data_IF_553769957502
#
_entry.id   IF_553769957502
#
_cell.length_a   1.000
_cell.length_b   1.000
_cell.length_c   1.000
_cell.angle_alpha   90.00
_cell.angle_beta   90.00
_cell.angle_gamma   90.00
#
_symmetry.space_group_name_H-M   'P 1'
#
loop_
_entity.id
_entity.type
_entity.pdbx_description
1 polymer ?
#
# COMPACT_ATOMS: atom_id res chain seq x y z
N UNK A 1 16.02 16.35 -16.40
CA UNK A 1 17.19 15.45 -16.10
C UNK A 1 15.97 14.77 -15.40
N UNK A 2 15.94 13.73 -14.86
CA UNK A 2 15.88 12.97 -13.87
C UNK A 2 16.80 12.15 -12.67
N UNK A 3 17.54 12.88 -11.88
CA UNK A 3 18.36 12.66 -11.03
C UNK A 3 18.03 11.41 -9.75
N UNK A 4 18.58 10.12 -10.05
CA UNK A 4 18.24 9.16 -8.52
C UNK A 4 20.03 9.21 -7.81
N UNK A 5 19.63 10.44 -6.25
CA UNK A 5 20.85 10.08 -5.36
C UNK A 5 20.56 9.07 -4.74
N UNK A 6 21.86 8.70 -4.17
CA UNK A 6 21.56 7.21 -3.57
C UNK A 6 21.95 7.79 -1.99
N UNK A 7 21.10 7.22 -1.23
CA UNK A 7 21.59 7.84 -0.08
C UNK A 7 21.91 6.66 1.00
N UNK A 8 22.20 6.89 2.16
CA UNK A 8 22.54 5.59 3.27
C UNK A 8 21.17 4.79 3.65
N UNK A 9 21.97 3.32 4.10
CA UNK A 9 20.93 2.02 3.94
C UNK A 9 19.93 1.84 2.98
N UNK A 10 21.21 1.55 1.63
CA UNK A 10 20.20 1.48 0.32
C UNK A 10 19.02 2.10 -0.02
N UNK A 11 18.94 3.24 0.70
CA UNK A 11 17.78 3.68 -0.06
C UNK A 11 18.05 4.80 -1.20
N UNK A 12 17.34 5.55 -2.00
CA UNK A 12 17.41 6.61 -3.21
C UNK A 12 16.29 7.48 -2.85
N UNK A 13 16.89 8.67 -3.49
CA UNK A 13 16.19 9.70 -3.72
C UNK A 13 15.97 10.29 -5.44
N UNK A 14 14.54 10.24 -5.65
CA UNK A 14 14.76 10.34 -7.53
C UNK A 14 13.60 11.85 -7.36
N UNK A 15 14.73 12.53 -7.61
CA UNK A 15 14.16 14.02 -8.01
C UNK A 15 13.75 14.60 -9.39
N UNK A 16 12.33 14.62 -9.79
CA UNK A 16 11.63 15.27 -10.79
C UNK A 16 10.99 16.24 -11.27
N UNK A 17 11.16 17.06 -12.02
CA UNK A 17 10.25 18.25 -12.17
C UNK A 17 8.72 17.94 -12.69
N UNK A 18 7.93 18.40 -11.12
CA UNK A 18 6.22 18.21 -11.18
C UNK A 18 5.89 19.98 -11.64
N UNK A 19 4.46 19.68 -11.84
CA UNK A 19 3.85 20.88 -11.47
C UNK A 19 3.55 20.78 -10.12
N UNK A 20 3.62 22.13 -9.37
CA UNK A 20 3.01 22.55 -7.67
C UNK A 20 2.03 22.34 -7.62
N UNK A 21 1.27 21.61 -6.62
CA UNK A 21 0.02 21.39 -6.14
C UNK A 21 -0.36 22.81 -5.60
N UNK A 22 -1.75 22.89 -5.72
CA UNK A 22 -2.39 24.08 -5.20
C UNK A 22 -2.25 23.91 -3.78
N UNK A 23 -2.08 22.84 -3.20
CA UNK A 23 -2.22 22.19 -1.66
C UNK A 23 -1.47 22.10 -1.47
N UNK A 24 -0.55 21.87 -0.60
CA UNK A 24 0.46 20.83 0.32
C UNK A 24 0.01 20.91 1.50
N UNK A 25 0.46 19.55 1.74
CA UNK A 25 0.28 18.67 3.50
C UNK A 25 1.63 19.23 4.01
N UNK A 26 1.82 20.15 4.83
CA UNK A 26 2.44 20.32 5.89
C UNK A 26 2.68 18.94 6.87
N UNK A 27 4.16 18.10 6.81
CA UNK A 27 3.87 16.99 7.29
C UNK A 27 4.80 17.40 8.29
N UNK A 28 4.36 17.21 9.85
CA UNK A 28 4.94 17.99 10.95
C UNK A 28 6.23 17.54 11.86
N UNK A 29 6.76 15.71 11.75
CA UNK A 29 7.64 15.80 12.22
C UNK A 29 8.79 16.09 11.51
N UNK A 30 9.52 16.38 9.80
CA UNK A 30 10.72 16.73 9.41
C UNK A 30 9.76 18.36 8.57
N UNK A 31 8.31 18.36 8.42
CA UNK A 31 8.34 19.71 8.00
C UNK A 31 8.33 19.46 6.21
N UNK A 32 8.10 18.55 5.71
CA UNK A 32 7.91 18.52 4.16
C UNK A 32 7.07 18.56 3.72
N UNK A 33 7.26 19.20 2.54
CA UNK A 33 6.13 19.59 1.73
C UNK A 33 5.47 18.08 0.54
N UNK A 34 4.29 17.95 1.36
CA UNK A 34 3.56 16.18 0.47
C UNK A 34 2.66 16.88 -0.25
N UNK A 35 2.30 16.18 -1.47
CA UNK A 35 1.38 16.37 -1.90
C UNK A 35 0.15 15.41 -1.43
N UNK A 36 -1.03 16.15 -1.92
CA UNK A 36 -2.62 15.46 -1.25
C UNK A 36 -2.43 14.06 -2.26
N UNK A 37 -3.28 13.11 -1.37
CA UNK A 37 -3.02 11.93 -1.36
C UNK A 37 -3.43 11.52 -3.17
N UNK A 38 -4.66 12.47 -2.99
CA UNK A 38 -5.06 12.20 -4.96
C UNK A 38 -4.15 12.72 -6.03
N UNK A 39 -3.35 13.66 -5.58
CA UNK A 39 -2.07 14.76 -6.70
C UNK A 39 -0.83 13.81 -6.50
N UNK A 40 -0.88 12.81 -5.79
CA UNK A 40 0.19 11.40 -5.33
C UNK A 40 0.14 10.89 -6.35
N UNK A 41 -0.98 10.02 -6.20
CA UNK A 41 -1.89 9.03 -6.85
C UNK A 41 -1.79 9.45 -8.59
N UNK A 42 -1.89 10.46 -8.82
CA UNK A 42 -2.61 11.27 -10.13
C UNK A 42 -1.16 10.95 -10.61
N UNK A 43 -0.26 11.53 -9.98
CA UNK A 43 1.13 11.76 -10.77
C UNK A 43 2.26 11.24 -10.48
N UNK A 44 1.89 10.01 -9.86
CA UNK A 44 2.42 8.54 -9.61
C UNK A 44 2.86 7.97 -10.93
N UNK A 45 4.11 7.53 -11.46
CA UNK A 45 4.71 7.24 -12.97
C UNK A 45 4.32 5.72 -12.59
N UNK A 46 3.96 5.21 -14.02
CA UNK A 46 3.57 3.77 -14.35
C UNK A 46 4.85 2.65 -13.56
N UNK A 47 5.60 3.20 -13.07
CA UNK A 47 6.54 2.07 -12.64
C UNK A 47 6.33 2.13 -11.17
N UNK A 48 6.09 3.38 -10.55
CA UNK A 48 5.86 3.64 -9.32
C UNK A 48 4.64 2.15 -8.60
N UNK A 49 3.62 1.96 -9.78
CA UNK A 49 2.72 0.93 -9.54
C UNK A 49 3.25 -0.55 -9.06
N UNK A 50 4.27 -0.40 -9.97
CA UNK A 50 4.73 -1.78 -10.67
C UNK A 50 5.34 -2.18 -9.14
N UNK A 51 6.10 -1.68 -9.21
CA UNK A 51 7.52 -1.37 -8.24
C UNK A 51 7.09 -1.39 -6.68
N UNK A 52 6.26 -0.04 -6.70
CA UNK A 52 5.87 -0.22 -5.00
C UNK A 52 4.24 -0.49 -4.74
N UNK A 53 3.86 -1.49 -5.24
CA UNK A 53 2.47 -2.27 -5.62
C UNK A 53 1.43 -1.69 -4.08
N UNK A 54 2.38 -2.39 -3.16
CA UNK A 54 1.41 -2.48 -1.71
C UNK A 54 1.29 -1.23 -1.09
N UNK A 55 1.66 0.20 -1.43
CA UNK A 55 2.28 1.19 -1.38
C UNK A 55 0.23 1.85 -2.22
N UNK A 56 0.76 1.81 -3.46
CA UNK A 56 0.13 2.21 -4.26
C UNK A 56 -1.47 1.51 -4.32
N UNK A 57 -1.23 0.42 -3.91
CA UNK A 57 -3.02 -0.22 -3.91
C UNK A 57 -3.18 -0.07 -1.80
N UNK A 58 -2.29 0.26 -0.80
CA UNK A 58 -2.76 1.28 0.47
C UNK A 58 -3.28 2.62 0.48
N UNK A 59 -2.70 3.17 -0.61
CA UNK A 59 -3.08 4.59 -1.68
C UNK A 59 -4.65 4.95 -1.66
N UNK A 60 -4.61 3.91 -2.90
CA UNK A 60 -6.00 3.88 -3.46
C UNK A 60 -7.07 3.54 -2.69
N UNK A 61 -7.28 2.31 -1.73
CA UNK A 61 -8.13 2.04 -0.75
C UNK A 61 -8.72 2.95 0.19
N UNK A 62 -7.93 3.99 0.10
CA UNK A 62 -7.89 5.09 1.33
C UNK A 62 -8.97 6.17 0.49
N UNK A 63 -8.98 5.62 -1.00
CA UNK A 63 -9.21 7.24 -1.37
C UNK A 63 -11.44 6.73 -1.59
N UNK A 64 -11.95 8.00 -1.32
CA UNK A 64 -13.19 7.48 -0.45
C UNK A 64 -14.23 7.08 -1.83
N UNK A 65 -13.91 8.23 -2.87
CA UNK A 65 -14.86 8.81 -4.34
C UNK A 65 -14.06 9.27 -5.31
N UNK A 66 -14.22 9.16 -6.27
CA UNK A 66 -13.77 9.73 -7.30
C UNK A 66 -13.51 10.89 -7.41
N UNK A 67 -13.76 11.90 -6.84
CA UNK A 67 -14.15 13.70 -6.43
C UNK A 67 -13.05 14.23 -6.36
N UNK A 68 -12.39 13.44 -5.89
CA UNK A 68 -10.80 14.43 -5.29
C UNK A 68 -9.79 14.19 -6.29
N UNK A 69 -10.01 12.66 -6.91
CA UNK A 69 -9.36 12.64 -8.26
C UNK A 69 -9.65 13.58 -9.33
N UNK A 70 -11.03 13.49 -9.55
CA UNK A 70 -11.32 14.16 -10.80
C UNK A 70 -11.27 15.60 -10.10
N UNK A 71 -11.09 16.09 -9.88
CA UNK A 71 -10.56 17.81 -9.36
C UNK A 71 -9.18 18.14 -10.31
N UNK A 72 -8.17 16.95 -9.60
CA UNK A 72 -6.48 17.09 -10.31
C UNK A 72 -6.91 16.82 -11.82
N UNK A 73 -7.63 15.96 -12.10
CA UNK A 73 -7.78 15.13 -13.32
C UNK A 73 -8.13 16.37 -14.51
N UNK A 74 -9.19 17.11 -13.76
CA UNK A 74 -10.03 18.16 -14.66
C UNK A 74 -8.84 19.35 -14.97
N UNK A 75 -7.86 19.75 -13.81
CA UNK A 75 -7.05 20.48 -14.10
C UNK A 75 -5.98 20.58 -15.07
N UNK A 76 -6.02 19.60 -15.21
CA UNK A 76 -4.45 18.89 -16.11
C UNK A 76 -4.61 18.07 -17.58
N UNK A 77 -6.06 17.78 -17.50
CA UNK A 77 -6.42 17.04 -19.14
C UNK A 77 -5.68 16.51 -19.13
N UNK A 78 -5.12 15.60 -18.42
CA UNK A 78 -4.38 14.00 -18.62
C UNK A 78 -4.99 12.99 -19.08
N UNK A 79 -5.80 12.92 -20.09
CA UNK A 79 -6.03 11.17 -20.44
C UNK A 79 -5.74 9.81 -20.28
N UNK A 80 -4.44 9.95 -20.08
CA UNK A 80 -3.28 9.06 -20.13
C UNK A 80 -3.44 8.90 -18.41
N UNK A 81 -3.26 10.05 -17.66
CA UNK A 81 -3.07 9.51 -16.32
C UNK A 81 -4.33 9.03 -15.80
N UNK A 82 -5.54 9.56 -15.98
CA UNK A 82 -7.22 9.17 -16.16
C UNK A 82 -7.47 7.90 -16.46
N UNK A 83 -6.92 7.09 -17.34
CA UNK A 83 -6.85 5.57 -18.07
C UNK A 83 -6.37 4.86 -16.95
N UNK A 84 -4.82 5.33 -16.50
CA UNK A 84 -4.21 4.25 -15.64
C UNK A 84 -4.48 4.51 -14.00
N UNK A 85 -5.11 5.77 -13.76
CA UNK A 85 -5.77 5.76 -12.12
C UNK A 85 -7.21 4.78 -12.19
N UNK A 86 -7.79 4.61 -13.93
CA UNK A 86 -9.35 3.92 -13.73
C UNK A 86 -8.90 2.59 -13.25
N UNK A 87 -7.55 2.29 -14.47
CA UNK A 87 -7.42 0.74 -14.85
C UNK A 87 -6.92 0.58 -13.12
N UNK A 88 -6.21 1.06 -12.29
CA UNK A 88 -5.42 0.92 -10.79
C UNK A 88 -6.87 0.70 -9.96
N UNK A 89 -7.65 1.77 -9.97
CA UNK A 89 -9.22 1.09 -9.17
C UNK A 89 -9.86 0.12 -9.67
N UNK A 90 -9.94 -0.09 -10.52
CA UNK A 90 -10.14 -1.68 -11.49
C UNK A 90 -9.39 -2.68 -10.78
N UNK A 91 -8.19 -2.67 -10.74
CA UNK A 91 -7.16 -3.69 -10.09
C UNK A 91 -7.49 -4.08 -8.65
N UNK A 92 -8.32 -2.83 -8.19
CA UNK A 92 -8.72 -3.54 -6.51
C UNK A 92 -9.82 -3.68 -6.56
N UNK A 93 -10.36 -3.97 -7.68
CA UNK A 93 -11.75 -4.30 -7.45
C UNK A 93 -12.82 -2.90 -7.35
N UNK A 94 -12.39 -1.73 -6.88
CA UNK A 94 -13.67 -0.51 -6.87
C UNK A 94 -13.58 0.11 -8.39
N UNK A 95 -14.52 -0.81 -9.11
CA UNK A 95 -15.30 -0.17 -10.34
C UNK A 95 -16.18 0.96 -10.53
N UNK A 96 -17.04 0.98 -9.04
CA UNK A 96 -17.42 2.07 -9.38
C UNK A 96 -16.55 3.86 -9.36
N UNK A 97 -15.73 3.76 -8.78
CA UNK A 97 -14.65 5.01 -9.02
C UNK A 97 -13.78 4.87 -10.04
N UNK A 98 -13.73 3.62 -11.11
CA UNK A 98 -13.16 3.41 -12.36
C UNK A 98 -13.86 4.10 -13.47
N UNK A 99 -15.63 3.75 -13.34
CA UNK A 99 -16.35 4.08 -13.95
C UNK A 99 -16.80 5.46 -13.52
N UNK A 100 -16.66 6.29 -12.82
CA UNK A 100 -16.79 7.14 -12.27
C UNK A 100 -15.89 8.28 -13.05
N UNK A 101 -14.45 7.81 -12.83
CA UNK A 101 -13.34 8.37 -13.87
C UNK A 101 -13.83 8.48 -14.94
N UNK A 102 -13.51 7.21 -15.89
CA UNK A 102 -13.97 7.41 -16.83
C UNK A 102 -15.13 7.68 -17.63
N UNK A 103 -16.11 7.93 -17.28
CA UNK A 103 -17.25 8.30 -17.79
C UNK A 103 -17.27 10.30 -17.78
N UNK A 104 -16.83 10.60 -16.23
CA UNK A 104 -17.02 12.01 -16.32
C UNK A 104 -15.82 12.94 -16.95
N UNK A 105 -14.15 12.23 -17.38
CA UNK A 105 -13.55 12.78 -18.39
C UNK A 105 -13.53 12.01 -19.41
N UNK A 106 -14.46 11.78 -20.29
CA UNK A 106 -14.80 11.39 -21.21
C UNK A 106 -15.88 12.39 -21.75
N UNK A 107 -17.08 12.63 -20.74
CA UNK A 107 -17.88 13.38 -20.72
C UNK A 107 -17.18 14.63 -20.82
N UNK A 108 -16.30 15.48 -20.60
CA UNK A 108 -15.18 16.71 -20.76
C UNK A 108 -14.67 16.52 -21.93
N UNK A 109 -14.88 15.72 -23.18
CA UNK A 109 -14.13 15.62 -24.41
C UNK A 109 -12.97 14.63 -24.61
N UNK A 110 -12.37 14.25 -22.88
CA UNK A 110 -10.61 13.81 -23.08
C UNK A 110 -10.84 12.27 -23.85
N UNK A 111 -10.78 11.41 -24.37
CA UNK A 111 -10.29 10.17 -24.80
C UNK A 111 -9.35 9.53 -24.17
N UNK A 112 -10.04 8.87 -22.79
CA UNK A 112 -10.02 7.97 -22.14
C UNK A 112 -9.40 6.46 -21.77
N UNK A 113 -8.24 6.08 -22.05
CA UNK A 113 -8.19 4.34 -22.46
C UNK A 113 -7.73 3.96 -21.52
N UNK A 114 -8.30 2.87 -20.72
CA UNK A 114 -8.70 2.32 -19.49
C UNK A 114 -6.94 1.60 -19.62
N UNK A 115 -6.01 1.47 -18.51
CA UNK A 115 -4.78 0.47 -18.87
C UNK A 115 -4.55 0.46 -17.32
N UNK A 116 -4.61 -0.47 -16.71
CA UNK A 116 -4.27 -1.39 -15.96
C UNK A 116 -2.26 -1.50 -15.58
N UNK A 117 -2.08 -0.41 -14.37
CA UNK A 117 -0.80 0.35 -13.85
C UNK A 117 -0.16 -0.99 -13.51
N UNK A 118 -0.85 -1.89 -13.14
CA UNK A 118 0.00 -2.83 -12.30
C UNK A 118 0.22 -4.58 -13.07
N UNK A 119 0.09 -4.38 -14.57
CA UNK A 119 0.46 -5.29 -15.43
C UNK A 119 0.20 -6.96 -15.09
N UNK A 120 0.68 -7.65 -15.12
CA UNK A 120 0.40 -9.36 -14.97
C UNK A 120 0.19 -9.59 -13.33
N UNK A 121 0.37 -8.91 -12.26
CA UNK A 121 0.03 -9.18 -11.13
C UNK A 121 -1.66 -9.46 -11.15
N UNK A 122 -1.27 -10.15 -10.38
CA UNK A 122 -3.10 -10.77 -9.69
C UNK A 122 -3.84 -10.04 -8.91
N UNK A 123 -5.08 -9.43 -9.57
CA UNK A 123 -5.82 -8.98 -9.17
C UNK A 123 -6.43 -9.20 -7.35
N UNK A 124 -6.09 -7.84 -6.47
CA UNK A 124 -6.71 -7.89 -5.57
C UNK A 124 -7.75 -6.69 -4.76
N UNK A 125 -8.89 -7.41 -4.47
CA UNK A 125 -10.22 -6.56 -4.24
C UNK A 125 -9.75 -5.90 -2.91
N UNK A 126 -9.66 -4.96 -3.00
CA UNK A 126 -9.92 -3.73 -1.21
C UNK A 126 -11.07 -3.40 -1.29
N UNK A 127 -11.37 -2.82 0.00
CA UNK A 127 -12.54 -1.98 0.14
C UNK A 127 -11.92 -0.76 0.91
N UNK A 128 -12.95 0.08 0.74
CA UNK A 128 -12.67 1.38 1.42
C UNK A 128 -12.06 1.05 2.82
N UNK A 129 -10.20 1.70 3.47
CA UNK A 129 -10.19 1.36 4.41
C UNK A 129 -9.08 2.77 5.03
N UNK A 130 -9.54 3.31 6.17
CA UNK A 130 -9.55 4.76 6.68
C UNK A 130 -7.61 4.79 7.14
N UNK A 131 -7.57 3.37 7.86
CA UNK A 131 -5.82 2.57 8.06
C UNK A 131 -5.45 2.27 7.33
N UNK A 132 -4.12 2.78 6.57
CA UNK A 132 -3.03 2.96 5.72
C UNK A 132 -2.52 1.32 6.26
N UNK A 133 -2.06 1.01 7.18
CA UNK A 133 -1.69 0.12 8.41
C UNK A 133 -2.49 -1.32 7.92
N UNK A 134 -3.51 -0.98 7.94
CA UNK A 134 -4.91 -2.46 8.09
C UNK A 134 -4.74 -2.82 6.43
N UNK A 135 -4.74 -2.26 5.57
CA UNK A 135 -4.73 -2.87 4.23
C UNK A 135 -3.42 -2.89 3.60
N UNK A 136 -2.44 -2.50 4.33
CA UNK A 136 -0.63 -2.66 3.72
C UNK A 136 -0.60 -4.23 4.91
N UNK A 137 -0.97 -4.48 5.89
CA UNK A 137 -1.17 -5.92 6.78
C UNK A 137 -1.30 -6.85 6.07
N UNK A 138 -2.61 -6.45 5.14
CA UNK A 138 -3.58 -7.68 4.57
C UNK A 138 -3.10 -8.16 3.84
N UNK A 139 -2.43 -7.02 2.70
CA UNK A 139 -1.73 -7.46 1.32
C UNK A 139 -0.72 -7.94 1.57
N UNK A 140 0.12 -7.44 2.31
CA UNK A 140 1.43 -8.32 3.07
C UNK A 140 1.14 -9.65 3.78
N UNK A 141 -0.42 -10.01 3.95
CA UNK A 141 -0.62 -11.25 4.65
C UNK A 141 -0.83 -12.23 3.29
N UNK A 142 -1.54 -11.91 2.45
CA UNK A 142 -1.83 -12.42 1.03
C UNK A 142 -0.59 -12.76 0.22
N UNK A 143 0.42 -12.01 0.04
CA UNK A 143 1.34 -12.35 -0.77
C UNK A 143 2.42 -13.49 0.26
N UNK A 144 2.33 -13.71 1.58
CA UNK A 144 3.14 -14.59 2.15
C UNK A 144 2.49 -15.94 2.72
N UNK A 145 0.95 -15.63 2.87
CA UNK A 145 0.11 -17.06 3.08
C UNK A 145 0.30 -18.10 2.68
N UNK A 146 0.23 -18.56 1.23
CA UNK A 146 0.99 -19.61 0.89
C UNK A 146 1.89 -20.54 0.59
N UNK A 147 2.77 -19.42 1.30
CA UNK A 147 4.12 -20.05 1.95
C UNK A 147 4.53 -20.21 2.91
N UNK A 148 3.54 -19.20 4.06
CA UNK A 148 3.78 -19.55 5.16
C UNK A 148 3.26 -21.04 5.44
N UNK A 149 1.85 -21.13 4.37
CA UNK A 149 1.45 -22.41 4.73
C UNK A 149 2.10 -23.64 4.52
N UNK A 150 2.56 -23.62 3.31
CA UNK A 150 3.09 -24.92 3.08
C UNK A 150 4.79 -24.52 3.93
N UNK A 151 5.10 -23.83 4.72
CA UNK A 151 6.54 -23.67 5.83
C UNK A 151 5.90 -24.26 7.00
N UNK A 152 4.44 -24.17 7.25
CA UNK A 152 3.88 -24.69 8.52
C UNK A 152 4.10 -26.01 9.13
N UNK A 153 4.85 -26.54 10.09
CA UNK A 153 4.73 -27.90 10.52
C UNK A 153 3.03 -28.37 10.85
N UNK A 154 3.18 -29.58 10.31
CA UNK A 154 2.02 -30.64 10.77
C UNK A 154 1.53 -30.47 11.96
N UNK A 155 0.06 -30.61 12.66
CA UNK A 155 -0.29 -30.98 13.33
C UNK A 155 -0.08 -31.78 14.19
N UNK A 156 0.43 -31.87 15.91
CA UNK A 156 1.01 -32.64 16.43
C UNK A 156 0.21 -33.78 16.97
N UNK A 157 -1.11 -33.66 16.25
CA UNK A 157 -2.12 -34.05 16.88
C UNK A 157 -2.79 -34.39 18.01
N UNK A 158 -3.57 -35.32 18.36
CA UNK A 158 -4.08 -35.07 20.40
C UNK A 158 -2.20 -34.68 21.14
N UNK A 159 -2.89 -33.83 22.56
CA UNK A 159 -1.71 -34.05 23.19
C UNK A 159 -2.41 -35.44 24.12
N UNK A 160 -1.09 -36.66 24.12
CA UNK A 160 -1.86 -37.35 25.00
C UNK A 160 -1.32 -37.26 27.00
N UNK A 161 -0.34 -36.16 26.45
CA UNK A 161 0.07 -35.36 28.31
C UNK A 161 -0.41 -33.95 28.51
N UNK A 162 -1.73 -34.10 28.81
CA UNK A 162 -2.20 -32.52 29.04
C UNK A 162 -1.24 -31.42 30.01
N UNK A 163 -1.25 -32.47 31.07
CA UNK A 163 -1.01 -32.14 32.48
C UNK A 163 0.82 -31.67 32.43
N UNK A 164 1.53 -32.83 31.40
CA UNK A 164 3.17 -32.24 31.09
C UNK A 164 3.08 -31.42 29.83
N UNK A 165 2.13 -31.20 29.25
CA UNK A 165 1.89 -30.01 28.20
C UNK A 165 2.03 -28.92 28.63
N UNK A 166 0.85 -28.61 29.27
CA UNK A 166 0.94 -27.40 30.21
C UNK A 166 1.98 -26.93 31.77
N UNK A 167 2.48 -27.97 32.17
CA UNK A 167 3.53 -27.66 32.75
C UNK A 167 4.97 -26.91 31.78
N UNK A 168 5.01 -27.74 30.75
CA UNK A 168 6.02 -27.36 29.96
C UNK A 168 5.69 -26.19 29.28
N UNK A 169 4.73 -25.60 28.89
CA UNK A 169 4.08 -23.94 28.54
C UNK A 169 4.53 -22.99 29.70
N UNK A 170 4.59 -23.48 31.13
CA UNK A 170 4.15 -22.24 31.89
C UNK A 170 6.00 -22.40 32.60
N UNK A 171 6.78 -23.14 32.20
CA UNK A 171 8.41 -23.52 32.58
C UNK A 171 8.73 -22.74 31.56
N UNK A 172 8.34 -22.73 30.43
CA UNK A 172 8.63 -21.91 28.89
C UNK A 172 8.65 -20.52 28.98
N UNK A 173 7.34 -19.76 30.02
CA UNK A 173 6.37 -18.56 29.93
C UNK A 173 7.36 -17.66 29.94
N UNK A 174 8.30 -17.72 31.54
CA UNK A 174 8.91 -16.75 31.75
C UNK A 174 9.93 -16.35 30.75
N UNK A 175 11.03 -17.55 30.00
CA UNK A 175 11.74 -17.32 28.95
C UNK A 175 10.92 -16.27 27.53
N UNK A 176 9.83 -17.32 27.18
CA UNK A 176 9.46 -16.21 26.03
C UNK A 176 8.58 -15.09 26.20
N UNK A 177 8.86 -14.93 27.07
CA UNK A 177 7.88 -13.65 27.84
C UNK A 177 9.08 -12.24 27.91
N UNK A 178 9.95 -13.12 28.35
CA UNK A 178 11.53 -12.42 28.65
C UNK A 178 12.09 -12.06 26.80
N UNK A 179 12.36 -12.76 26.24
CA UNK A 179 12.73 -12.56 24.82
C UNK A 179 11.78 -11.48 24.50
N UNK A 180 10.64 -11.31 23.79
CA UNK A 180 9.40 -11.00 23.88
C UNK A 180 9.72 -9.50 23.72
N UNK A 181 9.67 -9.36 25.25
CA UNK A 181 9.52 -8.17 25.95
C UNK A 181 10.71 -7.38 26.16
N UNK A 182 12.26 -7.94 25.35
CA UNK A 182 13.27 -7.31 25.92
C UNK A 182 13.93 -6.86 24.35
N UNK A 183 13.29 -7.71 22.84
CA UNK A 183 13.60 -7.54 21.68
C UNK A 183 12.48 -5.78 21.67
N UNK A 184 11.30 -5.55 22.25
CA UNK A 184 10.57 -4.51 22.25
C UNK A 184 10.55 -3.24 22.84
N UNK A 185 11.76 -3.38 24.40
CA UNK A 185 11.72 -2.61 25.06
C UNK A 185 13.79 -2.05 25.10
N UNK A 186 14.26 -2.69 24.27
CA UNK A 186 16.03 -2.14 24.03
C UNK A 186 16.49 -2.78 25.74
N UNK A 187 16.08 -3.46 26.17
CA UNK A 187 16.60 -3.99 27.89
C UNK A 187 18.06 -4.60 27.18
N UNK A 188 18.91 -3.91 27.27
CA UNK A 188 20.39 -4.40 27.36
C UNK A 188 20.90 -5.46 27.86
N UNK A 189 21.01 -6.37 26.92
CA UNK A 189 21.85 -8.07 27.63
C UNK A 189 22.77 -7.72 28.34
N UNK A 190 22.42 -7.96 29.98
CA UNK A 190 23.25 -8.43 31.30
C UNK A 190 24.37 -9.98 30.46
#
# INVERSE_FOLDING_TARGET
>A
HNNTQKLMYDTSLLVFQSEIPDQVYKEPEYGLNLYPLAEALVYATPRYFQVERIAACTCLAMIRDAADILKVLARNGASLRAGRIAGAFRNIGNSEIADSIVSTMRGFGYDVREEDPFEDQPRTPLVYEVSPYVTRLRLMWENMRDKVVELFPEAPGKIDDVEGYLRSVDEKYSEDAYHSLSRDIGFPRN
#
